data_IF_571694068875
#
_entry.id   IF_571694068875
#
_cell.length_a   1.000
_cell.length_b   1.000
_cell.length_c   1.000
_cell.angle_alpha   90.00
_cell.angle_beta   90.00
_cell.angle_gamma   90.00
#
_symmetry.space_group_name_H-M   'P 1'
#
loop_
_entity.id
_entity.type
_entity.pdbx_description
1 polymer ?
#
# COMPACT_ATOMS: atom_id res chain seq x y z
N UNK A 1 -18.06 2.65 5.17
CA UNK A 1 -16.70 3.19 4.84
C UNK A 1 -15.73 2.42 4.19
N UNK A 2 -14.29 3.11 3.67
CA UNK A 2 -14.07 2.24 2.32
C UNK A 2 -13.55 1.02 3.40
N UNK A 3 -13.11 0.01 2.88
CA UNK A 3 -11.99 -0.87 3.78
C UNK A 3 -10.61 -1.06 2.78
N UNK A 4 -10.42 -0.27 1.82
CA UNK A 4 -9.38 -0.93 0.59
C UNK A 4 -9.37 0.56 -0.02
N UNK A 5 -8.21 0.68 -0.34
CA UNK A 5 -7.48 2.31 -0.98
C UNK A 5 -6.54 0.97 -1.96
N UNK A 6 -6.64 1.74 -3.44
CA UNK A 6 -5.43 0.86 -4.57
C UNK A 6 -4.93 2.50 -5.27
N UNK A 7 -3.60 2.58 -5.19
CA UNK A 7 -2.92 3.37 -5.85
C UNK A 7 -2.02 2.92 -6.61
N UNK A 8 -1.82 3.45 -8.29
CA UNK A 8 -1.01 3.03 -9.16
C UNK A 8 0.49 3.51 -9.06
N UNK A 9 0.95 4.01 -8.19
CA UNK A 9 2.35 3.67 -7.75
C UNK A 9 2.95 2.68 -6.91
N UNK A 10 4.55 2.70 -6.52
CA UNK A 10 5.21 2.20 -6.21
C UNK A 10 5.14 2.35 -4.50
N UNK A 11 5.56 1.28 -3.95
CA UNK A 11 5.40 1.60 -2.43
C UNK A 11 6.48 2.85 -1.59
N UNK A 12 7.23 2.87 -2.01
CA UNK A 12 8.24 4.24 -1.76
C UNK A 12 7.56 5.53 -1.91
N UNK A 13 6.70 5.46 -3.42
CA UNK A 13 6.12 6.65 -3.33
C UNK A 13 4.74 6.86 -2.54
N UNK A 14 4.15 5.82 -2.33
CA UNK A 14 2.85 5.81 -1.49
C UNK A 14 2.99 6.40 0.13
N UNK A 15 4.09 5.61 0.62
CA UNK A 15 4.85 5.69 1.87
C UNK A 15 5.22 7.27 2.37
N UNK A 16 6.34 7.89 0.82
CA UNK A 16 6.68 9.29 1.39
C UNK A 16 5.27 10.22 1.38
N UNK A 17 4.56 9.79 -0.15
CA UNK A 17 3.16 10.89 0.33
C UNK A 17 2.32 10.82 1.47
N UNK A 18 2.25 9.42 2.21
CA UNK A 18 1.50 9.43 3.22
C UNK A 18 2.44 10.12 4.49
N UNK A 19 3.57 10.49 4.24
CA UNK A 19 4.27 10.42 5.34
C UNK A 19 3.71 11.81 6.83
N UNK A 20 3.38 12.92 6.30
CA UNK A 20 2.74 13.75 6.87
C UNK A 20 1.41 12.98 7.69
N UNK A 21 1.15 12.24 7.26
CA UNK A 21 -0.28 11.66 8.32
C UNK A 21 0.39 10.73 9.07
N UNK A 22 1.56 9.30 8.68
CA UNK A 22 2.38 8.78 9.39
C UNK A 22 2.77 9.29 10.76
N UNK A 23 3.40 9.92 10.55
CA UNK A 23 3.78 11.17 11.42
C UNK A 23 2.96 11.52 12.45
N UNK A 24 1.29 11.88 11.66
CA UNK A 24 0.44 12.70 12.77
C UNK A 24 -0.41 11.46 13.86
N UNK A 25 -0.53 9.99 12.61
CA UNK A 25 -1.25 9.64 13.58
C UNK A 25 -0.10 8.05 14.16
N UNK A 26 1.18 7.82 14.34
CA UNK A 26 2.23 7.61 14.78
C UNK A 26 2.07 6.12 14.32
N UNK A 27 1.81 6.17 13.03
CA UNK A 27 1.64 4.92 12.33
C UNK A 27 3.76 4.16 11.65
N UNK A 28 3.41 3.25 12.44
CA UNK A 28 5.13 2.45 11.48
C UNK A 28 4.56 1.80 10.82
N UNK A 29 5.67 1.64 10.01
CA UNK A 29 5.50 0.69 8.73
C UNK A 29 6.78 -0.68 8.33
N UNK A 30 6.19 -1.87 8.31
CA UNK A 30 7.02 -2.56 8.06
C UNK A 30 6.63 -3.36 7.02
N UNK A 31 7.68 -4.08 6.21
CA UNK A 31 8.01 -4.92 5.33
C UNK A 31 8.21 -6.27 5.55
N UNK A 32 7.57 -7.07 5.24
CA UNK A 32 7.44 -8.11 5.10
C UNK A 32 8.06 -9.34 3.70
N UNK A 33 8.83 -9.98 4.25
CA UNK A 33 9.33 -10.74 3.43
C UNK A 33 9.43 -12.39 3.64
N UNK A 34 9.36 -12.94 2.38
CA UNK A 34 8.72 -14.63 2.37
C UNK A 34 9.85 -15.04 1.79
N UNK A 35 11.00 -16.00 1.84
CA UNK A 35 11.84 -16.92 0.75
C UNK A 35 11.46 -18.46 2.04
N UNK A 36 11.53 -19.16 0.83
CA UNK A 36 11.53 -20.75 1.02
C UNK A 36 11.14 -20.83 2.35
N UNK A 37 9.90 -20.70 2.34
CA UNK A 37 8.91 -20.39 3.92
C UNK A 37 9.30 -20.05 5.31
N UNK A 38 10.38 -19.45 5.09
CA UNK A 38 10.45 -18.40 6.13
C UNK A 38 10.02 -16.75 5.58
N UNK A 39 9.22 -16.12 6.66
CA UNK A 39 8.69 -15.08 7.17
C UNK A 39 9.32 -14.34 8.50
N UNK A 40 10.29 -13.13 7.40
CA UNK A 40 10.46 -11.91 8.35
C UNK A 40 10.25 -10.60 8.27
N UNK A 41 9.95 -9.62 8.80
CA UNK A 41 9.34 -8.52 9.32
C UNK A 41 10.75 -7.39 9.40
N UNK A 42 10.86 -6.45 8.74
CA UNK A 42 11.62 -5.37 9.21
C UNK A 42 10.90 -3.99 9.77
N UNK A 43 10.87 -3.52 10.48
CA UNK A 43 10.73 -1.94 11.11
C UNK A 43 11.14 -1.22 9.74
N UNK A 44 10.82 -0.19 9.05
CA UNK A 44 11.22 1.51 8.14
C UNK A 44 11.52 1.97 9.42
N UNK A 45 12.73 2.08 9.69
CA UNK A 45 12.97 3.64 10.35
C UNK A 45 12.94 4.72 9.29
N UNK A 46 12.63 6.32 10.14
CA UNK A 46 12.42 6.92 9.46
C UNK A 46 13.40 7.60 8.65
N UNK A 47 14.45 6.98 8.62
CA UNK A 47 15.89 7.85 7.69
C UNK A 47 16.68 6.79 6.17
N UNK A 48 15.39 5.61 6.12
CA UNK A 48 15.24 4.69 5.16
C UNK A 48 14.86 5.35 4.11
N UNK A 49 15.63 5.77 3.21
CA UNK A 49 15.64 6.38 1.84
C UNK A 49 14.82 5.63 0.56
N UNK A 50 14.70 3.72 0.65
CA UNK A 50 14.42 3.38 -0.10
C UNK A 50 13.98 1.78 0.36
N UNK A 51 12.75 1.17 0.49
CA UNK A 51 12.31 0.24 0.60
C UNK A 51 13.13 -0.96 0.09
N UNK A 52 13.73 -2.12 0.67
CA UNK A 52 14.12 -2.98 -0.29
C UNK A 52 13.14 -3.76 -1.04
N UNK A 53 12.79 -3.62 -2.20
CA UNK A 53 11.71 -4.08 -3.06
C UNK A 53 12.52 -5.73 -3.89
N UNK A 54 12.69 -6.46 -3.02
CA UNK A 54 14.13 -7.97 -3.96
C UNK A 54 12.61 -9.10 -3.90
N UNK A 55 12.63 -9.98 -4.62
CA UNK A 55 12.13 -10.98 -4.96
C UNK A 55 11.67 -11.73 -3.45
N UNK A 56 11.95 -11.39 -2.76
CA UNK A 56 11.66 -12.09 -0.88
C UNK A 56 10.59 -11.55 -0.67
N UNK A 57 10.41 -9.66 -1.21
CA UNK A 57 9.47 -8.78 -0.70
C UNK A 57 8.04 -9.89 -1.64
N UNK A 58 7.24 -9.95 -0.17
CA UNK A 58 6.07 -10.46 0.01
C UNK A 58 4.73 -8.92 0.03
N UNK A 59 4.67 -8.21 0.83
CA UNK A 59 3.69 -7.20 1.43
C UNK A 59 4.58 -6.54 2.98
N UNK A 60 3.63 -5.23 2.74
CA UNK A 60 3.95 -4.24 3.95
C UNK A 60 3.20 -4.33 5.09
N UNK A 61 2.80 -3.55 6.24
CA UNK A 61 2.11 -3.80 7.01
C UNK A 61 1.98 -2.24 7.45
N UNK A 62 0.82 -1.36 7.81
CA UNK A 62 1.05 -0.16 8.50
C UNK A 62 0.41 0.01 9.82
N UNK A 63 0.94 -0.13 11.15
CA UNK A 63 0.35 0.08 12.54
C UNK A 63 0.57 1.21 13.19
N UNK A 64 -0.81 1.35 14.03
CA UNK A 64 -0.43 2.05 14.96
C UNK A 64 0.10 1.33 16.20
N UNK A 65 0.39 0.88 16.31
CA UNK A 65 1.41 -0.18 17.26
C UNK A 65 2.26 -0.17 16.54
N UNK A 66 3.48 -0.17 17.93
CA UNK A 66 4.96 -0.54 17.98
C UNK A 66 5.00 -1.79 17.96
N UNK A 67 5.55 -2.60 16.96
CA UNK A 67 5.37 -3.82 17.22
C UNK A 67 7.15 -4.66 17.21
N UNK A 68 7.31 -5.15 18.22
CA UNK A 68 9.04 -5.62 18.10
C UNK A 68 9.09 -7.29 17.24
N UNK A 69 9.43 -7.02 15.72
CA UNK A 69 9.65 -7.85 14.62
C UNK A 69 10.75 -8.81 15.03
N UNK A 70 11.62 -8.46 16.50
CA UNK A 70 12.78 -9.75 16.15
C UNK A 70 11.78 -10.52 16.64
N UNK A 71 11.27 -10.68 17.18
CA UNK A 71 10.20 -12.16 17.89
C UNK A 71 9.40 -12.82 16.18
N UNK A 72 9.42 -13.97 16.22
CA UNK A 72 7.83 -14.64 15.16
C UNK A 72 7.01 -13.90 16.06
N UNK A 73 6.18 -13.03 14.78
CA UNK A 73 4.89 -12.34 14.76
C UNK A 73 4.36 -12.79 13.78
N UNK A 74 2.91 -11.97 14.15
CA UNK A 74 1.85 -12.67 12.63
C UNK A 74 1.01 -11.29 12.92
N UNK A 75 0.75 -10.33 12.44
CA UNK A 75 -0.01 -8.89 11.61
C UNK A 75 -1.58 -9.43 12.13
N UNK A 76 -1.45 -10.97 11.62
CA UNK A 76 -2.86 -11.45 11.84
C UNK A 76 -3.53 -11.57 12.99
N UNK A 77 -2.73 -11.89 14.36
CA UNK A 77 -2.89 -12.46 15.54
C UNK A 77 -3.64 -11.25 15.83
N UNK A 78 -4.92 -11.87 16.86
CA UNK A 78 -5.58 -10.95 17.56
C UNK A 78 -5.67 -9.46 18.28
N UNK A 79 -4.42 -9.83 18.86
CA UNK A 79 -3.75 -8.54 19.70
C UNK A 79 -3.11 -7.20 18.39
N UNK A 80 -2.52 -7.55 17.65
CA UNK A 80 -2.30 -6.94 16.41
C UNK A 80 -3.46 -6.36 15.34
N UNK A 81 -3.97 -7.27 14.95
CA UNK A 81 -4.92 -6.82 13.30
C UNK A 81 -5.46 -5.85 13.34
N UNK A 82 -5.92 -5.77 14.99
CA UNK A 82 -6.83 -4.43 14.99
C UNK A 82 -6.49 -3.20 14.86
N UNK A 83 -4.56 -2.78 14.89
CA UNK A 83 -4.29 -1.51 14.50
C UNK A 83 -3.06 -1.60 13.61
N UNK A 84 -3.62 -2.45 12.49
CA UNK A 84 -2.95 -2.58 11.68
C UNK A 84 -3.85 -2.62 10.14
N UNK A 85 -3.02 -2.66 8.39
CA UNK A 85 -3.29 -2.32 7.24
C UNK A 85 -2.60 -3.15 6.91
N UNK A 86 -3.22 -3.62 6.25
CA UNK A 86 -2.30 -4.49 5.37
C UNK A 86 -1.81 -4.14 3.55
N UNK A 87 -0.80 -3.78 3.31
CA UNK A 87 -0.10 -3.08 2.39
C UNK A 87 0.41 -4.13 1.11
N UNK A 88 -0.22 -4.16 -0.36
CA UNK A 88 0.43 -5.20 -1.06
C UNK A 88 0.95 -4.81 -2.27
N UNK A 89 1.80 -5.47 -3.23
CA UNK A 89 1.84 -4.55 -4.23
C UNK A 89 2.84 -3.15 -4.30
N UNK A 90 3.12 -2.66 -5.45
CA UNK A 90 4.06 -1.57 -5.21
C UNK A 90 5.49 -1.77 -5.85
N UNK A 91 5.68 -3.16 -6.16
CA UNK A 91 6.69 -3.33 -7.10
C UNK A 91 7.07 -2.47 -8.39
N UNK A 92 8.54 -1.73 -8.98
CA UNK A 92 8.97 -1.36 -10.24
C UNK A 92 9.42 -2.13 -10.95
N UNK A 93 9.31 -2.36 -12.34
CA UNK A 93 10.46 -3.24 -13.11
C UNK A 93 10.49 -2.70 -14.77
N UNK A 94 11.94 -1.62 -14.56
CA UNK A 94 12.06 -0.50 -15.40
C UNK A 94 10.37 0.25 -15.87
N UNK A 95 9.90 0.40 -17.07
CA UNK A 95 8.79 1.15 -16.98
C UNK A 95 7.01 0.15 -16.32
N UNK A 96 7.82 -0.90 -15.77
CA UNK A 96 6.51 -1.30 -15.10
C UNK A 96 6.23 -1.06 -13.75
N UNK A 97 4.98 -0.78 -13.07
CA UNK A 97 4.58 -0.38 -11.81
C UNK A 97 3.46 -1.28 -11.92
N UNK A 98 3.25 -1.84 -10.27
CA UNK A 98 2.87 -2.84 -9.73
C UNK A 98 1.50 -1.95 -8.59
N UNK A 99 0.66 -2.39 -9.14
CA UNK A 99 -0.71 -1.07 -7.97
C UNK A 99 -0.11 -2.21 -5.96
N UNK A 100 -0.29 -0.48 -5.75
CA UNK A 100 0.02 -0.61 -4.33
C UNK A 100 -1.38 -0.97 -4.04
N UNK A 101 -1.70 -1.82 -3.01
CA UNK A 101 -3.32 -1.61 -2.71
C UNK A 101 -2.91 -1.77 -0.63
N UNK A 102 -3.80 -1.16 -0.24
CA UNK A 102 -4.05 -0.91 1.33
C UNK A 102 -5.45 -1.29 1.58
N UNK A 103 -5.37 -2.69 2.67
CA UNK A 103 -6.63 -2.74 3.03
C UNK A 103 -6.61 -3.27 4.64
N UNK A 104 -7.61 -2.56 5.55
CA UNK A 104 -7.90 -2.60 6.82
C UNK A 104 -7.89 -4.19 7.24
N UNK A 105 -7.39 -5.07 8.03
CA UNK A 105 -7.25 -6.77 7.76
C UNK A 105 -8.57 -6.76 9.05
N UNK A 106 -8.75 -5.56 9.79
CA UNK A 106 -9.62 -5.87 11.37
C UNK A 106 -10.92 -5.53 10.96
N UNK A 107 -11.98 -6.31 10.73
CA UNK A 107 -13.80 -5.59 11.02
C UNK A 107 -13.88 -4.98 11.83
N UNK A 108 -12.97 -4.77 13.23
CA UNK A 108 -13.49 -3.62 14.36
C UNK A 108 -11.81 -3.28 14.57
N UNK A 109 -11.53 -1.89 13.36
CA UNK A 109 -10.39 -1.33 13.64
C UNK A 109 -10.41 -0.49 15.06
N UNK A 110 -9.54 -0.36 15.54
CA UNK A 110 -8.92 0.67 16.19
C UNK A 110 -9.48 2.23 16.23
N UNK A 111 -9.53 2.71 16.77
CA UNK A 111 -9.82 4.68 16.16
C UNK A 111 -8.90 5.22 15.34
N UNK A 112 -7.60 4.92 16.13
CA UNK A 112 -6.77 5.97 15.74
C UNK A 112 -6.31 5.24 13.83
N UNK A 113 -5.97 4.05 13.82
CA UNK A 113 -5.27 3.53 11.99
C UNK A 113 -6.19 3.26 11.22
N UNK A 114 -7.98 3.67 12.41
CA UNK A 114 -9.48 3.69 11.14
C UNK A 114 -9.22 5.32 10.74
N UNK A 115 -8.71 6.21 11.53
CA UNK A 115 -8.45 7.98 11.40
C UNK A 115 -7.37 7.84 10.59
N UNK A 116 -6.19 7.29 10.41
CA UNK A 116 -5.34 7.45 9.41
C UNK A 116 -5.47 6.84 8.02
N UNK A 117 -6.01 6.07 8.18
CA UNK A 117 -7.12 5.15 6.71
C UNK A 117 -7.74 6.25 6.02
N UNK A 118 -8.77 6.73 6.73
CA UNK A 118 -9.72 7.89 6.50
C UNK A 118 -9.46 8.95 6.20
N UNK A 119 -8.09 9.71 6.76
CA UNK A 119 -7.26 11.02 6.17
C UNK A 119 -6.28 10.55 5.03
N UNK A 120 -5.57 9.52 4.88
CA UNK A 120 -5.10 8.69 3.69
C UNK A 120 -6.16 8.97 2.21
N UNK A 121 -6.98 8.28 2.33
CA UNK A 121 -8.39 8.27 1.44
C UNK A 121 -8.81 9.88 1.08
N UNK A 122 -9.10 10.69 2.49
CA UNK A 122 -9.23 12.19 1.91
C UNK A 122 -8.69 12.79 1.38
N UNK A 123 -7.24 12.69 1.83
CA UNK A 123 -6.41 13.51 0.96
C UNK A 123 -6.07 13.43 -0.03
N UNK A 124 -5.98 11.99 -0.71
CA UNK A 124 -6.05 11.42 -2.24
C UNK A 124 -7.17 12.15 -3.22
N UNK A 125 -7.97 12.17 -2.17
CA UNK A 125 -9.56 12.18 -2.56
C UNK A 125 -9.29 13.99 -3.41
N UNK A 126 -9.02 15.02 -2.18
CA UNK A 126 -8.62 16.16 -2.37
C UNK A 126 -7.57 16.78 -3.08
N UNK A 127 -6.69 16.49 -3.18
CA UNK A 127 -5.15 16.16 -3.55
C UNK A 127 -5.70 16.64 -5.85
N UNK A 128 -5.15 17.28 -6.18
CA UNK A 128 -5.58 17.80 -7.07
C UNK A 128 -4.80 17.35 -8.55
N UNK A 129 -3.85 16.60 -7.96
CA UNK A 129 -2.50 16.11 -8.31
C UNK A 129 -2.94 14.54 -8.52
N UNK A 130 -3.82 14.06 -8.00
CA UNK A 130 -4.54 12.86 -8.38
C UNK A 130 -5.96 12.55 -9.15
N UNK A 131 -6.27 11.60 -9.44
CA UNK A 131 -7.04 11.65 -9.88
C UNK A 131 -7.90 9.99 -9.85
N UNK A 132 -9.20 9.47 -9.79
CA UNK A 132 -9.71 8.16 -9.77
C UNK A 132 -10.41 8.00 -11.07
N UNK A 133 -10.08 6.11 -10.83
CA UNK A 133 -10.61 5.64 -12.22
C UNK A 133 -9.87 5.49 -13.43
N UNK A 134 -9.81 3.71 -13.55
CA UNK A 134 -9.00 3.44 -14.51
C UNK A 134 -9.78 2.53 -15.13
N UNK A 135 -9.16 2.43 -16.88
CA UNK A 135 -9.93 2.25 -18.16
C UNK A 135 -9.23 0.50 -18.17
N UNK A 136 -9.83 -0.32 -17.99
CA UNK A 136 -9.64 -2.18 -18.32
C UNK A 136 -10.40 -2.70 -18.91
N UNK A 137 -11.47 -2.17 -20.02
CA UNK A 137 -12.44 -2.72 -20.43
C UNK A 137 -13.64 -3.81 -19.91
N UNK A 138 -13.26 -3.71 -18.59
CA UNK A 138 -14.41 -4.37 -18.27
C UNK A 138 -15.03 -4.06 -16.22
N UNK A 139 -15.68 -3.33 -16.68
CA UNK A 139 -16.60 -3.14 -15.30
C UNK A 139 -16.29 -1.71 -14.01
N UNK A 140 -17.67 -1.71 -13.56
CA UNK A 140 -17.37 -0.88 -12.31
C UNK A 140 -16.15 -1.00 -11.06
N UNK A 141 -15.46 -1.97 -11.12
CA UNK A 141 -14.39 -2.35 -10.24
C UNK A 141 -13.03 -1.46 -10.03
N UNK A 142 -12.98 -0.58 -11.22
CA UNK A 142 -11.67 0.09 -11.77
C UNK A 142 -11.88 1.42 -11.32
N UNK A 143 -13.19 2.22 -10.55
CA UNK A 143 -13.72 3.16 -10.80
C UNK A 143 -12.95 3.82 -9.47
N UNK A 144 -12.15 3.36 -8.68
CA UNK A 144 -11.93 3.76 -7.06
C UNK A 144 -10.50 3.22 -6.97
N UNK A 145 -9.50 3.18 -8.00
CA UNK A 145 -7.86 3.08 -8.56
C UNK A 145 -7.56 4.73 -8.31
N UNK A 146 -6.77 4.90 -7.42
CA UNK A 146 -5.99 6.58 -7.40
C UNK A 146 -4.92 6.57 -8.55
N UNK A 147 -4.48 7.00 -8.81
CA UNK A 147 -3.24 7.12 -9.84
C UNK A 147 -2.67 8.90 -9.87
N UNK A 148 -1.71 9.34 -9.74
CA UNK A 148 -1.03 10.56 -10.16
C UNK A 148 -1.03 11.09 -11.43
N UNK A 149 -1.72 12.11 -11.83
CA UNK A 149 -1.91 12.67 -13.57
C UNK A 149 -0.84 12.92 -14.30
N UNK A 150 -0.04 13.06 -13.65
CA UNK A 150 1.70 12.89 -14.64
C UNK A 150 2.19 12.06 -14.47
N UNK A 151 1.53 10.72 -14.11
CA UNK A 151 1.96 9.59 -14.50
C UNK A 151 1.40 8.73 -15.92
N UNK A 152 0.26 9.49 -16.18
CA UNK A 152 -0.20 9.21 -17.73
C UNK A 152 -0.02 8.49 -18.94
N UNK A 153 1.15 8.71 -18.94
CA UNK A 153 1.73 8.48 -20.47
C UNK A 153 3.23 7.29 -20.43
N UNK A 154 4.34 7.11 -19.30
CA UNK A 154 5.20 6.89 -19.31
C UNK A 154 5.82 5.56 -18.46
N UNK A 155 4.19 5.33 -17.91
CA UNK A 155 4.55 3.90 -17.35
C UNK A 155 3.32 2.60 -17.75
N UNK A 156 4.26 1.85 -17.65
CA UNK A 156 2.64 0.66 -17.98
C UNK A 156 2.23 -0.15 -16.16
N UNK A 157 0.66 0.40 -15.91
CA UNK A 157 0.67 -0.28 -14.74
C UNK A 157 0.31 -2.34 -14.72
N UNK A 158 -0.23 -2.96 -13.73
CA UNK A 158 -0.35 -3.92 -13.26
C UNK A 158 -0.94 -4.06 -12.29
N UNK A 159 -2.23 -5.37 -11.97
CA UNK A 159 -2.73 -5.09 -10.75
C UNK A 159 -1.70 -6.26 -9.69
N UNK A 160 -1.42 -7.12 -11.08
CA UNK A 160 -0.14 -8.14 -9.56
C UNK A 160 0.74 -8.94 -10.88
N UNK A 161 2.10 -8.58 -10.67
CA UNK A 161 3.32 -8.92 -10.97
C UNK A 161 3.75 -10.35 -11.13
N UNK A 162 2.84 -11.18 -10.38
CA UNK A 162 2.80 -12.29 -10.89
C UNK A 162 1.76 -12.90 -11.57
N UNK A 163 0.99 -12.58 -11.90
CA UNK A 163 -0.18 -12.36 -12.84
C UNK A 163 -0.31 -11.11 -14.00
N UNK A 164 0.38 -10.91 -15.07
CA UNK A 164 0.64 -9.94 -15.83
C UNK A 164 -0.47 -10.49 -16.58
N UNK A 165 -1.80 -10.62 -17.00
CA UNK A 165 -2.50 -10.93 -17.60
C UNK A 165 -3.23 -9.93 -18.88
N UNK A 166 -3.43 -8.58 -17.62
CA UNK A 166 -3.33 -6.96 -18.62
C UNK A 166 -2.89 -6.25 -18.23
N UNK A 167 -2.47 -4.95 -18.97
CA UNK A 167 -1.63 -3.79 -18.60
C UNK A 167 -2.80 -2.90 -17.72
N UNK A 168 -3.18 -1.67 -17.34
CA UNK A 168 -4.19 -1.03 -16.63
C UNK A 168 -3.61 0.48 -17.63
N UNK A 169 -4.79 0.63 -17.81
CA UNK A 169 -4.42 1.85 -18.76
C UNK A 169 -5.15 2.88 -18.15
N UNK A 170 -4.30 3.72 -18.13
CA UNK A 170 -5.13 5.49 -17.58
C UNK A 170 -5.66 5.76 -18.87
N UNK A 171 -6.82 5.72 -18.23
CA UNK A 171 -7.94 7.07 -19.25
C UNK A 171 -7.51 8.91 -18.60
N UNK A 172 -6.59 9.44 -19.22
CA UNK A 172 -6.75 10.80 -19.13
C UNK A 172 -8.37 11.50 -19.12
#
# INVERSE_FOLDING_TARGET
MASKISILNTIDNVIEYAKPLLDKYEVYVYIEYRDSGKVWHTLLENNIKEIDINESYSCFFLSTKLIDVSQKISFYSDEIYGYTIEGTGGREDGDNIEQTALRMISKTPEKNIKSFFNALLNMLKKDADYDKGVYSGAGTFYKDIFYLKSMGQSKIFWFDFKRKDKPIKITG
#
